data_IF_995203826216
#
_entry.id   IF_995203826216
#
_cell.length_a   1.000
_cell.length_b   1.000
_cell.length_c   1.000
_cell.angle_alpha   90.00
_cell.angle_beta   90.00
_cell.angle_gamma   90.00
#
_symmetry.space_group_name_H-M   'P 1'
#
loop_
_entity.id
_entity.type
_entity.pdbx_description
1 polymer ?
#
# COMPACT_ATOMS: atom_id res chain seq x y z
N UNK A 1 -22.97 -14.85 16.35
CA UNK A 1 -21.39 -14.84 15.32
C UNK A 1 -20.20 -14.10 16.15
N UNK A 2 -18.75 -15.19 16.88
CA UNK A 2 -18.27 -14.55 17.50
C UNK A 2 -17.52 -13.59 16.70
N UNK A 3 -16.48 -12.85 17.71
CA UNK A 3 -15.54 -11.91 17.59
C UNK A 3 -14.67 -12.20 16.94
N UNK A 4 -13.78 -13.49 17.40
CA UNK A 4 -12.49 -14.53 16.78
C UNK A 4 -12.88 -15.05 15.65
N UNK A 5 -14.44 -15.54 15.54
CA UNK A 5 -14.63 -15.43 13.81
C UNK A 5 -14.74 -14.38 12.79
N UNK A 6 -15.42 -13.37 13.15
CA UNK A 6 -14.98 -11.84 12.52
C UNK A 6 -13.79 -11.76 12.23
N UNK A 7 -12.78 -11.98 13.08
CA UNK A 7 -11.53 -11.07 12.97
C UNK A 7 -10.99 -12.16 11.53
N UNK A 8 -11.26 -13.37 11.83
CA UNK A 8 -11.14 -14.50 11.03
C UNK A 8 -11.28 -14.39 9.56
N UNK A 9 -12.77 -13.83 9.70
CA UNK A 9 -13.55 -13.24 8.60
C UNK A 9 -12.74 -12.17 7.31
N UNK A 10 -12.77 -11.03 8.71
CA UNK A 10 -12.03 -9.96 8.13
C UNK A 10 -10.67 -10.44 7.59
N UNK A 11 -9.68 -10.82 7.92
CA UNK A 11 -8.52 -11.09 7.54
C UNK A 11 -8.43 -12.11 6.23
N UNK A 12 -9.38 -12.98 6.32
CA UNK A 12 -9.70 -13.65 4.82
C UNK A 12 -10.54 -12.76 3.40
N UNK A 13 -11.12 -11.94 3.96
CA UNK A 13 -11.61 -11.25 3.44
C UNK A 13 -11.03 -9.94 2.62
N UNK A 14 -9.59 -9.73 3.47
CA UNK A 14 -8.68 -8.40 3.06
C UNK A 14 -7.77 -9.53 2.09
N UNK A 15 -6.95 -10.95 2.34
CA UNK A 15 -6.12 -11.30 1.84
C UNK A 15 -6.67 -11.70 0.56
N UNK A 16 -8.40 -11.98 0.41
CA UNK A 16 -8.51 -12.52 -1.04
C UNK A 16 -9.24 -11.41 -1.84
N UNK A 17 -9.02 -9.64 -0.86
CA UNK A 17 -9.88 -8.35 -1.41
C UNK A 17 -9.00 -8.39 -2.72
N UNK A 18 -7.47 -8.16 -2.86
CA UNK A 18 -6.56 -7.94 -3.44
C UNK A 18 -6.63 -8.50 -4.88
N UNK A 19 -6.98 -10.13 -4.54
CA UNK A 19 -6.70 -10.70 -6.02
C UNK A 19 -8.26 -10.59 -6.59
N UNK A 20 -9.32 -10.53 -5.86
CA UNK A 20 -10.91 -10.67 -6.24
C UNK A 20 -11.11 -9.80 -6.81
N UNK A 21 -10.67 -8.31 -6.95
CA UNK A 21 -10.68 -6.90 -7.21
C UNK A 21 -10.61 -7.05 -8.91
N UNK A 22 -9.55 -7.65 -9.44
CA UNK A 22 -8.69 -7.45 -10.32
C UNK A 22 -9.00 -8.62 -11.53
N UNK A 23 -9.69 -9.39 -10.51
CA UNK A 23 -10.40 -10.70 -11.51
C UNK A 23 -11.95 -10.12 -12.48
N UNK A 24 -11.94 -10.57 -13.50
CA UNK A 24 -13.22 -10.28 -14.69
C UNK A 24 -14.49 -10.90 -13.16
N UNK A 25 -15.60 -10.64 -14.02
CA UNK A 25 -16.77 -10.67 -13.03
C UNK A 25 -16.95 -12.29 -13.62
N UNK A 26 -17.01 -12.63 -14.17
CA UNK A 26 -17.41 -13.84 -14.75
C UNK A 26 -16.24 -15.11 -13.96
N UNK A 27 -15.17 -14.73 -13.61
CA UNK A 27 -14.19 -15.71 -12.47
C UNK A 27 -14.08 -15.13 -10.86
N UNK A 28 -15.38 -14.27 -10.85
CA UNK A 28 -15.74 -13.98 -9.28
C UNK A 28 -16.66 -15.30 -8.88
N UNK A 29 -16.46 -16.46 -7.80
CA UNK A 29 -17.16 -17.10 -7.52
C UNK A 29 -18.16 -16.14 -5.81
N UNK A 30 -19.03 -16.49 -5.46
CA UNK A 30 -19.53 -16.23 -4.77
C UNK A 30 -19.41 -16.99 -3.73
N UNK A 31 -18.80 -16.98 -2.37
CA UNK A 31 -18.24 -17.58 -1.25
C UNK A 31 -19.65 -18.28 -0.55
N UNK A 32 -19.82 -19.26 -0.07
CA UNK A 32 -20.96 -19.95 0.51
C UNK A 32 -21.42 -19.01 2.28
N UNK A 33 -20.07 -18.67 2.46
CA UNK A 33 -20.39 -17.86 3.81
C UNK A 33 -20.33 -16.58 3.70
N UNK A 34 -20.90 -15.94 2.47
CA UNK A 34 -21.62 -14.46 1.96
C UNK A 34 -22.39 -14.41 1.40
N UNK A 35 -23.41 -14.01 2.22
CA UNK A 35 -24.82 -13.75 1.89
C UNK A 35 -24.99 -13.01 0.37
N UNK A 36 -25.69 -13.18 -0.38
CA UNK A 36 -25.87 -13.01 -1.59
C UNK A 36 -25.93 -11.50 -1.89
N UNK A 37 -26.85 -10.63 -0.72
CA UNK A 37 -27.10 -9.52 -1.16
C UNK A 37 -25.51 -8.58 -0.80
N UNK A 38 -24.99 -8.91 0.46
CA UNK A 38 -23.82 -8.47 0.54
C UNK A 38 -22.35 -8.98 -0.66
N UNK A 39 -22.58 -10.00 -0.93
CA UNK A 39 -21.99 -10.08 -2.12
C UNK A 39 -22.26 -8.97 -3.64
N UNK A 40 -23.57 -9.08 -3.65
CA UNK A 40 -23.76 -8.21 -4.95
C UNK A 40 -23.39 -6.33 -4.07
N UNK A 41 -22.78 -6.08 -3.14
CA UNK A 41 -22.45 -5.06 -3.05
C UNK A 41 -21.59 -4.72 -2.61
N UNK A 42 -20.31 -5.56 -2.32
CA UNK A 42 -18.84 -5.89 -2.44
C UNK A 42 -18.28 -6.18 -4.34
N UNK A 43 -19.00 -6.45 -4.84
CA UNK A 43 -18.89 -6.17 -6.62
C UNK A 43 -18.92 -5.12 -7.18
N UNK A 44 -20.08 -3.99 -6.69
CA UNK A 44 -20.03 -2.64 -6.91
C UNK A 44 -19.14 -2.22 -6.31
N UNK A 45 -18.50 -2.01 -4.91
CA UNK A 45 -17.50 -1.37 -4.82
C UNK A 45 -15.86 -1.85 -5.20
N UNK A 46 -15.52 -3.33 -5.46
CA UNK A 46 -15.02 -3.70 -6.58
C UNK A 46 -14.45 -3.37 -7.83
N UNK A 47 -15.82 -2.92 -8.57
CA UNK A 47 -15.96 -2.38 -9.69
C UNK A 47 -15.44 -0.70 -9.90
N UNK A 48 -15.39 -0.13 -8.23
CA UNK A 48 -15.04 1.23 -8.56
C UNK A 48 -13.34 1.41 -9.17
N UNK A 49 -13.77 2.49 -10.12
CA UNK A 49 -12.07 2.52 -10.40
C UNK A 49 -10.82 2.63 -9.63
N UNK A 50 -11.76 3.71 -8.52
CA UNK A 50 -10.76 3.96 -7.53
C UNK A 50 -10.24 2.48 -6.71
N UNK A 51 -10.68 1.84 -6.48
CA UNK A 51 -10.55 0.26 -6.08
C UNK A 51 -10.07 -0.54 -6.70
N UNK A 52 -10.04 -0.22 -8.00
CA UNK A 52 -8.97 -1.34 -9.17
C UNK A 52 -7.94 -0.67 -9.03
N UNK A 53 -7.51 0.91 -9.19
CA UNK A 53 -6.30 1.18 -9.35
C UNK A 53 -5.45 1.25 -8.13
N UNK A 54 -6.11 0.94 -6.67
CA UNK A 54 -5.57 0.76 -5.78
C UNK A 54 -5.27 -0.66 -5.91
N UNK A 55 -6.00 -1.66 -5.89
CA UNK A 55 -5.20 -2.94 -6.39
C UNK A 55 -4.13 -2.82 -6.80
N UNK A 56 -4.08 -2.61 -8.48
CA UNK A 56 -3.13 -2.74 -10.02
C UNK A 56 -1.82 -1.97 -8.44
N UNK A 57 -1.82 -0.94 -7.76
CA UNK A 57 -0.81 -0.09 -7.27
C UNK A 57 -0.10 -1.35 -6.38
N UNK A 58 -1.14 -2.14 -5.42
CA UNK A 58 -1.03 -2.72 -3.98
C UNK A 58 -0.21 -3.91 -4.61
N UNK A 59 -0.73 -4.77 -6.14
CA UNK A 59 -0.07 -5.50 -7.06
C UNK A 59 1.26 -5.36 -7.31
N UNK A 60 1.51 -4.60 -7.83
CA UNK A 60 2.71 -3.52 -8.46
C UNK A 60 3.72 -3.39 -7.30
N UNK A 61 3.32 -3.16 -6.06
CA UNK A 61 3.91 -3.08 -5.03
C UNK A 61 3.86 -4.07 -4.47
N UNK A 62 3.36 -5.84 -4.19
CA UNK A 62 4.13 -6.74 -3.96
C UNK A 62 4.66 -7.27 -5.06
N UNK A 63 4.75 -7.66 -6.40
CA UNK A 63 6.17 -8.01 -7.17
C UNK A 63 6.91 -7.22 -7.47
N UNK A 64 7.29 -6.15 -6.87
CA UNK A 64 8.38 -5.60 -6.73
C UNK A 64 9.54 -6.13 -6.33
N UNK A 65 10.54 -6.65 -6.79
CA UNK A 65 11.74 -7.52 -6.21
C UNK A 65 12.60 -6.53 -5.55
N UNK A 66 12.31 -4.77 -5.78
CA UNK A 66 13.35 -3.92 -5.27
C UNK A 66 13.01 -3.41 -4.17
N UNK A 67 14.00 -4.66 -2.65
CA UNK A 67 13.60 -3.70 -1.48
C UNK A 67 14.40 -5.17 -0.42
N UNK A 68 15.37 -4.71 0.25
CA UNK A 68 15.51 -5.70 1.29
C UNK A 68 14.63 -6.09 2.29
N UNK A 69 13.52 -5.55 2.24
CA UNK A 69 12.17 -6.09 3.06
C UNK A 69 11.18 -6.20 2.31
N UNK A 70 10.94 -7.19 1.76
CA UNK A 70 9.48 -7.98 1.57
C UNK A 70 8.48 -7.89 2.46
N UNK A 71 7.78 -6.36 3.24
CA UNK A 71 6.85 -6.44 3.78
C UNK A 71 5.44 -6.55 3.47
N UNK A 72 4.81 -7.50 3.59
CA UNK A 72 3.71 -7.94 3.36
C UNK A 72 2.41 -7.19 3.59
N UNK A 73 2.99 -6.09 3.93
CA UNK A 73 1.90 -5.06 3.85
C UNK A 73 1.81 -3.98 2.89
N UNK A 74 2.13 -3.92 1.96
CA UNK A 74 1.91 -3.38 0.37
C UNK A 74 2.77 -2.07 0.80
N UNK A 75 3.47 -1.75 1.91
CA UNK A 75 4.10 -0.13 1.37
C UNK A 75 5.39 -0.27 0.60
N UNK A 76 5.43 0.63 -0.03
CA UNK A 76 6.41 0.95 -0.87
C UNK A 76 8.18 1.04 -0.14
N UNK A 77 8.58 0.36 -0.37
CA UNK A 77 10.04 0.55 -0.40
C UNK A 77 11.05 1.74 -0.19
N UNK A 78 11.86 1.88 0.23
CA UNK A 78 12.09 3.80 0.20
C UNK A 78 13.47 3.59 -1.36
N UNK A 79 13.99 2.43 -1.70
CA UNK A 79 14.57 2.32 -2.87
C UNK A 79 13.70 2.61 -4.14
N UNK A 80 12.19 1.77 -3.96
CA UNK A 80 11.59 2.65 -4.73
C UNK A 80 10.87 3.63 -5.14
N UNK A 81 11.17 4.85 -3.63
CA UNK A 81 11.00 6.18 -4.10
C UNK A 81 12.11 6.54 -4.48
N UNK A 82 13.07 6.13 -4.26
CA UNK A 82 14.32 6.98 -5.00
C UNK A 82 13.89 6.47 -6.71
N UNK A 83 14.07 5.28 -6.67
CA UNK A 83 13.93 5.01 -8.20
C UNK A 83 13.38 5.63 -9.06
N UNK A 84 11.91 5.60 -8.48
CA UNK A 84 10.62 6.57 -8.93
C UNK A 84 10.96 8.06 -8.91
N UNK A 85 11.46 8.58 -8.11
CA UNK A 85 12.08 10.21 -8.70
C UNK A 85 13.42 10.27 -9.17
N UNK A 86 14.04 8.91 -9.52
CA UNK A 86 14.81 9.30 -10.75
C UNK A 86 14.09 9.73 -12.42
N UNK A 87 13.51 8.43 -12.05
CA UNK A 87 12.07 8.65 -13.48
C UNK A 87 11.79 10.12 -13.53
N UNK A 88 11.24 10.30 -12.31
CA UNK A 88 10.87 11.87 -12.78
C UNK A 88 11.72 12.91 -13.01
N UNK A 89 12.60 13.09 -12.54
CA UNK A 89 13.41 14.13 -12.12
C UNK A 89 14.85 13.87 -12.82
N UNK A 90 15.31 13.34 -13.29
CA UNK A 90 16.36 13.00 -13.85
C UNK A 90 17.67 12.79 -13.56
N UNK A 91 17.31 13.05 -12.02
CA UNK A 91 18.51 13.02 -10.70
C UNK A 91 18.06 11.69 -9.93
N UNK A 92 19.21 10.70 -9.22
CA UNK A 92 19.00 9.93 -8.22
C UNK A 92 18.69 11.45 -6.89
N UNK A 93 18.49 11.08 -5.83
CA UNK A 93 18.58 11.61 -4.51
C UNK A 93 18.62 10.76 -3.29
N UNK A 94 19.53 11.22 -2.61
CA UNK A 94 19.82 10.53 -1.74
C UNK A 94 18.54 10.00 -0.34
N UNK A 95 18.58 9.23 0.71
CA UNK A 95 17.47 9.14 1.27
C UNK A 95 16.91 9.94 2.44
N UNK A 96 18.05 11.08 2.82
CA UNK A 96 17.68 12.68 3.41
C UNK A 96 16.64 13.23 2.38
N UNK A 97 16.83 13.47 1.17
CA UNK A 97 15.74 13.91 0.32
C UNK A 97 14.88 13.36 0.42
N UNK A 98 14.65 12.16 0.17
CA UNK A 98 13.34 11.49 -0.08
C UNK A 98 12.74 11.24 1.59
N UNK A 99 13.03 11.58 2.87
CA UNK A 99 12.77 11.28 3.73
C UNK A 99 11.59 12.79 4.40
N UNK A 100 12.15 14.08 3.41
CA UNK A 100 12.00 15.15 3.82
C UNK A 100 10.93 15.33 3.13
N UNK A 101 10.52 14.45 1.93
CA UNK A 101 9.64 14.44 0.70
C UNK A 101 8.47 14.04 1.12
N UNK A 102 8.53 12.77 1.67
CA UNK A 102 7.64 11.76 2.43
C UNK A 102 7.14 12.28 3.65
N UNK A 103 7.86 13.06 4.51
CA UNK A 103 7.41 13.40 5.61
C UNK A 103 7.09 14.77 5.94
N UNK A 104 7.02 15.76 4.76
CA UNK A 104 6.67 17.11 4.98
C UNK A 104 5.50 16.98 3.75
N UNK A 105 4.82 18.18 3.96
CA UNK A 105 3.45 18.21 3.35
C UNK A 105 3.76 18.96 2.18
N UNK A 106 3.07 18.56 1.05
CA UNK A 106 3.31 19.34 -0.17
C UNK A 106 3.25 21.14 0.01
N UNK A 107 1.86 21.12 0.78
CA UNK A 107 1.32 22.73 0.34
C UNK A 107 2.51 23.85 1.50
N UNK A 108 2.80 23.51 1.70
CA UNK A 108 3.68 24.45 3.42
C UNK A 108 5.27 23.62 3.53
N UNK A 109 5.30 22.61 3.14
CA UNK A 109 6.65 22.27 3.27
C UNK A 109 6.58 22.00 5.29
N UNK A 110 5.91 21.87 5.67
CA UNK A 110 5.98 21.43 7.22
C UNK A 110 5.93 20.02 7.68
N UNK A 111 6.67 19.47 8.36
CA UNK A 111 6.32 17.99 8.82
C UNK A 111 5.05 17.87 9.03
N UNK A 112 5.13 16.91 8.87
CA UNK A 112 3.64 15.72 9.30
C UNK A 112 3.47 15.50 10.65
N UNK A 113 4.42 15.48 11.19
CA UNK A 113 4.20 15.23 12.51
C UNK A 113 5.46 16.22 12.86
N UNK A 114 5.55 16.92 14.50
CA UNK A 114 6.85 17.25 15.14
C UNK A 114 7.59 16.19 15.68
N UNK A 115 7.70 15.04 15.61
CA UNK A 115 8.35 13.96 16.17
C UNK A 115 9.43 13.74 14.93
N UNK A 116 8.91 13.93 13.43
CA UNK A 116 9.91 13.71 12.41
C UNK A 116 10.78 14.82 12.26
N UNK A 117 10.19 15.83 12.75
CA UNK A 117 11.59 17.49 12.39
C UNK A 117 13.01 16.80 13.28
N UNK A 118 12.42 15.95 14.54
CA UNK A 118 13.25 15.13 15.23
C UNK A 118 14.50 13.91 14.60
N UNK A 119 13.81 12.85 13.74
CA UNK A 119 14.48 11.87 13.60
C UNK A 119 15.06 12.05 12.31
N UNK A 120 15.15 13.12 11.70
CA UNK A 120 16.40 13.78 10.47
C UNK A 120 17.67 13.55 10.92
N UNK A 121 17.57 13.26 12.42
CA UNK A 121 19.35 12.83 12.70
C UNK A 121 19.90 11.56 12.58
N UNK A 122 18.63 10.44 12.57
CA UNK A 122 18.41 9.21 12.77
C UNK A 122 18.64 8.87 11.70
N UNK A 123 17.81 8.79 10.40
CA UNK A 123 17.91 8.51 9.02
C UNK A 123 19.46 8.43 8.11
N UNK A 124 20.31 9.14 8.92
CA UNK A 124 22.05 9.34 8.60
C UNK A 124 22.96 8.03 9.38
N UNK A 125 22.30 7.66 10.43
CA UNK A 125 22.81 6.46 11.54
C UNK A 125 22.24 4.87 10.31
N UNK A 126 21.17 4.93 9.92
CA UNK A 126 20.34 3.99 9.56
C UNK A 126 21.09 3.54 8.42
N UNK A 127 21.99 4.40 7.79
CA UNK A 127 22.59 3.69 6.72
C UNK A 127 24.24 3.09 6.30
N UNK A 128 24.32 3.36 7.95
CA UNK A 128 26.14 2.37 8.26
C UNK A 128 25.87 0.99 8.27
N UNK A 129 24.73 0.48 8.09
CA UNK A 129 24.70 -0.99 8.03
C UNK A 129 24.00 -1.61 7.14
#
# INVERSE_FOLDING_TARGET
>A
MNIASRKTLIVKVLLGFHVLCLLPESKKKQPNWIIKSLWTQLLVKWGDIKCIQKCETNQKNRNSDVGITLHTGGSIPITEHIRRYEEKHGVSAGPDKMYLQTHTKKEDGSFVTPKLSKSIMCVHCWLEY
#
